data_IF_569352979929
#
_entry.id   IF_569352979929
#
_cell.length_a   1.000
_cell.length_b   1.000
_cell.length_c   1.000
_cell.angle_alpha   90.00
_cell.angle_beta   90.00
_cell.angle_gamma   90.00
#
_symmetry.space_group_name_H-M   'P 1'
#
loop_
_entity.id
_entity.type
_entity.pdbx_description
1 polymer ?
#
# COMPACT_ATOMS: atom_id res chain seq x y z
N UNK A 1 34.39 -14.50 46.23
CA UNK A 1 35.31 -15.34 45.41
C UNK A 1 34.16 -15.94 44.22
N UNK A 2 33.67 -14.95 43.07
CA UNK A 2 33.18 -15.38 41.72
C UNK A 2 33.76 -15.80 40.94
N UNK A 3 33.90 -16.92 40.47
CA UNK A 3 33.84 -17.94 39.05
C UNK A 3 32.98 -17.16 38.09
N UNK A 4 33.06 -16.56 37.65
CA UNK A 4 32.35 -16.38 35.71
C UNK A 4 32.78 -17.60 34.83
N UNK A 5 31.57 -17.60 33.97
CA UNK A 5 31.45 -18.49 32.93
C UNK A 5 33.26 -18.16 31.87
N UNK A 6 34.09 -19.03 31.89
CA UNK A 6 35.09 -18.73 30.84
C UNK A 6 34.84 -19.45 29.56
N UNK A 7 34.15 -18.63 28.17
CA UNK A 7 34.03 -18.68 27.10
C UNK A 7 35.25 -18.89 26.31
N UNK A 8 35.45 -20.29 26.01
CA UNK A 8 36.91 -20.97 25.13
C UNK A 8 36.38 -21.17 24.04
N UNK A 9 37.30 -20.66 22.70
CA UNK A 9 36.92 -20.52 21.22
C UNK A 9 36.85 -22.07 21.05
N UNK A 10 35.55 -22.47 20.48
CA UNK A 10 35.81 -23.58 19.76
C UNK A 10 37.17 -23.44 18.47
N UNK A 11 38.20 -24.57 18.29
CA UNK A 11 39.46 -24.46 17.44
C UNK A 11 37.87 -25.05 16.44
N UNK A 12 38.48 -24.44 15.07
CA UNK A 12 37.73 -25.00 13.21
C UNK A 12 37.75 -26.41 13.60
N UNK A 13 36.65 -27.11 12.70
CA UNK A 13 36.16 -28.62 12.36
C UNK A 13 37.20 -28.33 11.07
N UNK A 14 38.28 -29.11 10.63
CA UNK A 14 38.30 -29.63 9.48
C UNK A 14 37.54 -29.44 8.34
N UNK A 15 37.21 -28.97 7.36
CA UNK A 15 36.65 -29.61 6.60
C UNK A 15 36.71 -30.92 5.77
N UNK A 16 35.28 -31.51 6.01
CA UNK A 16 35.37 -33.13 5.30
C UNK A 16 34.86 -32.56 4.57
N UNK A 17 35.67 -32.99 3.53
CA UNK A 17 35.79 -32.81 1.62
C UNK A 17 34.08 -33.60 0.94
N UNK A 18 33.11 -32.89 1.11
CA UNK A 18 32.10 -33.50 0.44
C UNK A 18 31.77 -32.90 -0.75
N UNK A 19 31.84 -34.27 -2.11
CA UNK A 19 31.66 -34.20 -2.89
C UNK A 19 30.34 -34.06 -2.98
N UNK A 20 29.60 -33.55 -3.65
CA UNK A 20 28.15 -33.58 -4.39
C UNK A 20 27.87 -34.99 -4.64
N UNK A 21 27.20 -35.86 -3.96
CA UNK A 21 26.91 -37.04 -4.72
C UNK A 21 25.34 -36.91 -5.69
N UNK A 22 26.17 -37.12 -7.04
CA UNK A 22 24.90 -36.58 -8.04
C UNK A 22 23.80 -37.67 -7.90
N UNK A 23 22.25 -37.25 -7.47
CA UNK A 23 21.48 -37.82 -7.28
C UNK A 23 21.05 -38.10 -8.82
N UNK A 24 20.53 -39.25 -9.48
CA UNK A 24 20.10 -39.86 -10.91
C UNK A 24 18.86 -38.40 -10.73
N UNK A 25 18.60 -38.00 -11.97
CA UNK A 25 17.23 -37.05 -12.46
C UNK A 25 15.80 -37.84 -11.81
N UNK A 26 15.41 -36.90 -11.21
CA UNK A 26 14.19 -37.40 -11.04
C UNK A 26 12.85 -37.59 -12.58
N UNK A 27 12.36 -38.42 -12.57
CA UNK A 27 11.44 -38.77 -14.03
C UNK A 27 10.78 -37.77 -14.11
N UNK A 28 10.89 -37.24 -15.47
CA UNK A 28 10.03 -35.88 -16.16
C UNK A 28 8.05 -36.17 -15.83
N UNK A 29 8.06 -35.65 -14.71
CA UNK A 29 6.17 -35.14 -14.81
C UNK A 29 5.82 -34.48 -15.97
N UNK A 30 4.95 -35.01 -17.03
CA UNK A 30 4.77 -34.38 -17.58
C UNK A 30 3.99 -33.10 -17.29
N UNK A 31 4.51 -31.91 -18.35
CA UNK A 31 3.78 -30.56 -18.37
C UNK A 31 2.35 -30.58 -18.60
N UNK A 32 2.02 -30.17 -17.31
CA UNK A 32 -0.33 -30.27 -17.46
C UNK A 32 -0.13 -28.97 -18.16
N UNK A 33 -0.32 -28.87 -19.45
CA UNK A 33 -0.83 -27.51 -20.02
C UNK A 33 -2.05 -26.72 -19.40
N UNK A 34 -1.41 -25.92 -19.13
CA UNK A 34 -2.16 -25.11 -18.36
C UNK A 34 -4.00 -24.55 -18.93
N UNK A 35 -4.84 -25.13 -18.83
CA UNK A 35 -5.74 -25.10 -19.26
C UNK A 35 -6.33 -23.27 -18.61
N UNK A 36 -6.82 -23.18 -19.90
CA UNK A 36 -7.39 -21.31 -19.77
C UNK A 36 -8.66 -21.26 -18.89
N UNK A 37 -8.10 -20.83 -17.66
CA UNK A 37 -8.96 -20.37 -16.55
C UNK A 37 -9.06 -18.80 -17.09
N UNK A 38 -10.36 -19.01 -17.35
CA UNK A 38 -11.49 -17.38 -17.55
C UNK A 38 -11.12 -16.20 -17.00
N UNK A 39 -10.43 -15.79 -18.09
CA UNK A 39 -10.40 -14.20 -17.64
C UNK A 39 -11.58 -13.39 -17.33
N UNK A 40 -11.67 -12.73 -16.13
CA UNK A 40 -13.04 -12.27 -15.78
C UNK A 40 -13.26 -10.55 -16.80
N UNK A 41 -14.31 -11.04 -17.28
CA UNK A 41 -15.13 -10.11 -18.01
C UNK A 41 -14.86 -8.56 -17.64
N UNK A 42 -14.11 -7.71 -17.95
CA UNK A 42 -13.92 -6.50 -17.00
C UNK A 42 -15.44 -5.87 -17.87
N UNK A 43 -16.54 -5.97 -17.57
CA UNK A 43 -17.91 -4.85 -17.93
C UNK A 43 -17.42 -3.20 -17.95
N UNK A 44 -17.38 -2.89 -19.20
CA UNK A 44 -17.16 -1.24 -19.41
C UNK A 44 -18.38 -0.85 -18.66
N UNK A 45 -18.64 -0.14 -17.67
CA UNK A 45 -19.69 0.17 -16.93
C UNK A 45 -19.93 1.75 -17.78
N UNK A 46 -21.03 1.82 -18.21
CA UNK A 46 -21.52 3.07 -18.41
C UNK A 46 -21.60 4.19 -17.73
N UNK A 47 -20.50 5.49 -17.47
CA UNK A 47 -21.00 6.98 -16.96
C UNK A 47 -22.41 7.40 -16.63
N UNK A 48 -22.56 7.32 -15.50
CA UNK A 48 -24.32 8.09 -15.44
C UNK A 48 -24.12 8.96 -14.49
N UNK A 49 -24.10 10.27 -15.53
CA UNK A 49 -24.25 11.54 -14.95
C UNK A 49 -25.49 11.47 -14.06
N UNK A 50 -25.27 11.40 -12.88
CA UNK A 50 -26.48 11.93 -11.81
C UNK A 50 -25.92 13.21 -11.77
N UNK A 51 -27.27 13.90 -12.08
CA UNK A 51 -27.45 15.45 -11.82
C UNK A 51 -28.38 15.40 -10.64
N UNK A 52 -27.59 15.79 -9.43
CA UNK A 52 -28.43 16.72 -8.35
C UNK A 52 -28.84 17.93 -8.44
N UNK A 53 -30.31 18.14 -7.94
CA UNK A 53 -30.57 19.41 -7.89
C UNK A 53 -29.85 20.68 -7.39
N UNK A 54 -29.35 21.89 -7.62
CA UNK A 54 -28.74 22.73 -7.35
C UNK A 54 -29.78 23.56 -6.32
N UNK A 55 -30.05 24.02 -5.22
CA UNK A 55 -30.18 24.79 -4.44
C UNK A 55 -29.74 26.24 -3.98
N UNK A 56 -30.25 26.92 -4.60
CA UNK A 56 -30.02 28.81 -4.98
C UNK A 56 -30.01 28.98 -3.38
N UNK A 57 -28.33 29.00 -2.77
CA UNK A 57 -28.68 29.57 -1.80
C UNK A 57 -28.08 31.36 -1.83
N UNK A 58 -28.79 32.33 -1.68
CA UNK A 58 -28.06 33.54 -1.83
C UNK A 58 -26.91 34.26 -0.83
N UNK A 59 -25.73 34.02 -1.56
CA UNK A 59 -24.89 35.05 -0.74
C UNK A 59 -24.46 36.34 -0.97
N UNK A 60 -24.00 36.48 0.49
CA UNK A 60 -23.69 38.07 0.59
C UNK A 60 -22.27 38.68 0.14
N UNK A 61 -22.42 39.59 -1.00
CA UNK A 61 -21.62 39.77 -1.71
C UNK A 61 -20.29 40.28 -0.47
N UNK A 62 -19.04 39.60 -0.35
CA UNK A 62 -17.99 39.94 0.16
C UNK A 62 -16.98 40.47 -0.72
N UNK A 63 -16.55 41.68 -0.97
CA UNK A 63 -15.21 42.05 -2.09
C UNK A 63 -14.61 41.14 -1.74
N UNK A 64 -14.00 40.17 -2.47
CA UNK A 64 -12.40 39.62 -2.17
C UNK A 64 -11.63 40.23 -3.58
N UNK A 65 -10.71 40.10 -3.20
CA UNK A 65 -9.42 40.74 -3.61
C UNK A 65 -9.35 39.77 -4.85
N UNK A 66 -9.09 40.25 -6.44
CA UNK A 66 -8.48 39.37 -7.40
C UNK A 66 -7.16 38.68 -7.49
N UNK A 67 -6.95 37.89 -6.53
CA UNK A 67 -5.78 37.63 -6.77
C UNK A 67 -5.06 36.19 -5.79
N UNK A 68 -6.41 35.44 -6.33
CA UNK A 68 -6.00 33.88 -5.60
C UNK A 68 -5.99 33.37 -7.27
N UNK A 69 -5.31 32.93 -7.71
CA UNK A 69 -5.11 31.72 -8.65
C UNK A 69 -5.53 30.54 -8.01
N UNK A 70 -6.36 29.93 -8.08
CA UNK A 70 -6.03 28.66 -7.73
C UNK A 70 -5.20 27.77 -8.28
N UNK A 71 -4.44 27.64 -7.65
CA UNK A 71 -2.83 26.96 -7.79
C UNK A 71 -3.58 25.62 -7.85
N UNK A 72 -3.47 25.07 -9.25
CA UNK A 72 -3.40 23.25 -9.33
C UNK A 72 -2.96 22.68 -8.25
N UNK A 73 -3.45 21.61 -7.48
CA UNK A 73 -3.04 20.30 -6.69
C UNK A 73 -1.70 19.71 -7.35
N UNK A 74 -0.33 20.54 -6.31
CA UNK A 74 1.34 19.55 -6.84
C UNK A 74 1.24 19.20 -5.13
N UNK A 75 2.73 18.34 -5.76
CA UNK A 75 2.78 17.72 -4.84
C UNK A 75 3.70 18.64 -3.51
N UNK A 76 4.72 19.46 -4.08
CA UNK A 76 5.00 20.54 -2.85
C UNK A 76 4.18 21.23 -2.40
N UNK A 77 2.93 21.54 -2.57
CA UNK A 77 2.10 22.15 -2.00
C UNK A 77 1.31 21.05 -1.36
N UNK A 78 1.25 20.01 -1.72
CA UNK A 78 0.35 18.44 -0.94
C UNK A 78 1.32 18.58 0.46
N UNK A 79 2.64 18.26 0.17
CA UNK A 79 4.04 17.77 1.16
C UNK A 79 3.59 18.96 2.06
N UNK A 80 3.50 20.22 2.19
CA UNK A 80 3.37 21.78 2.78
C UNK A 80 2.41 21.59 3.88
N UNK A 81 1.13 21.23 3.44
CA UNK A 81 -0.17 21.32 3.94
C UNK A 81 0.08 19.65 4.95
N UNK A 82 0.43 18.61 4.32
CA UNK A 82 0.73 17.77 5.91
C UNK A 82 1.36 17.73 6.60
N UNK A 83 2.70 17.77 6.24
CA UNK A 83 3.72 18.79 7.06
C UNK A 83 3.09 19.50 8.17
N UNK A 84 2.34 20.85 7.89
CA UNK A 84 1.73 21.93 8.84
C UNK A 84 0.38 20.99 9.58
N UNK A 85 -0.41 19.98 9.34
CA UNK A 85 -1.51 19.49 9.26
C UNK A 85 -1.50 19.58 11.07
N UNK A 86 -2.80 20.15 11.28
CA UNK A 86 -3.26 20.36 12.89
C UNK A 86 -4.73 19.31 12.88
N UNK A 87 -5.17 18.24 11.96
CA UNK A 87 -6.87 18.09 12.03
C UNK A 87 -7.11 16.96 12.73
N UNK A 88 -6.59 16.06 13.52
CA UNK A 88 -6.30 15.26 14.65
C UNK A 88 -5.53 15.10 15.79
N UNK A 89 -5.55 14.40 16.74
CA UNK A 89 -4.74 14.17 17.45
C UNK A 89 -3.43 13.94 17.22
N UNK A 90 -3.30 12.89 16.19
CA UNK A 90 -2.40 12.25 15.53
C UNK A 90 -1.23 13.55 15.53
N UNK A 91 -1.22 14.38 15.27
CA UNK A 91 -0.08 15.91 15.00
C UNK A 91 0.29 16.07 16.75
N UNK A 92 -0.22 15.79 17.52
CA UNK A 92 0.35 15.91 18.76
C UNK A 92 1.74 15.49 19.38
N UNK A 93 1.62 13.88 18.93
CA UNK A 93 2.53 13.06 19.59
C UNK A 93 3.47 12.65 18.35
N UNK A 94 3.22 12.71 16.74
CA UNK A 94 3.95 12.70 15.80
C UNK A 94 5.44 13.69 15.93
N UNK A 95 6.94 12.48 15.28
CA UNK A 95 7.40 13.47 15.46
C UNK A 95 7.72 14.47 14.03
N UNK A 96 7.11 14.04 12.98
CA UNK A 96 6.56 14.35 12.13
C UNK A 96 5.99 13.79 10.90
N UNK A 97 5.26 14.45 9.72
CA UNK A 97 4.09 13.26 8.79
C UNK A 97 4.94 13.06 7.98
N UNK A 98 4.24 11.71 7.65
CA UNK A 98 4.86 10.47 6.57
C UNK A 98 3.97 10.89 5.47
N UNK A 99 4.33 11.26 4.63
CA UNK A 99 3.22 11.58 3.03
C UNK A 99 3.05 10.06 2.31
N UNK A 100 4.40 9.89 1.94
CA UNK A 100 4.57 8.42 1.13
C UNK A 100 5.95 8.34 0.59
N UNK A 101 6.29 7.79 -0.31
CA UNK A 101 7.33 7.81 -1.16
C UNK A 101 7.26 6.59 -1.99
N UNK A 102 8.11 7.11 -3.38
CA UNK A 102 8.60 6.18 -4.77
C UNK A 102 7.77 7.04 -5.92
N UNK A 103 8.05 6.76 -7.05
CA UNK A 103 7.65 7.17 -8.42
C UNK A 103 6.33 7.78 -7.78
N UNK A 104 6.50 8.88 -8.77
CA UNK A 104 5.29 9.69 -8.55
C UNK A 104 4.61 9.88 -10.03
N UNK A 105 4.89 8.82 -10.65
CA UNK A 105 4.41 8.38 -11.49
C UNK A 105 3.76 6.87 -12.05
N UNK A 106 4.04 6.95 -10.88
CA UNK A 106 3.60 5.19 -10.67
C UNK A 106 2.31 4.37 -10.92
N UNK A 107 2.10 3.21 -11.62
CA UNK A 107 1.17 2.87 -11.90
C UNK A 107 0.50 1.85 -10.68
N UNK A 108 1.43 1.90 -10.09
CA UNK A 108 1.06 1.05 -8.38
C UNK A 108 1.24 1.89 -7.40
N UNK A 109 -0.21 1.92 -6.97
CA UNK A 109 0.01 2.62 -5.44
C UNK A 109 -0.22 1.62 -4.15
N UNK A 110 0.78 1.73 -3.51
CA UNK A 110 0.28 0.54 -2.12
C UNK A 110 -0.15 1.58 -0.79
N UNK A 111 -1.38 1.08 -0.05
CA UNK A 111 -1.71 1.91 0.77
C UNK A 111 -1.75 1.30 2.41
N UNK A 112 -0.70 1.55 3.11
CA UNK A 112 -0.59 0.51 4.61
C UNK A 112 -1.88 1.85 5.66
N UNK A 113 -1.85 1.31 6.53
CA UNK A 113 -2.14 1.35 7.92
C UNK A 113 -2.02 2.85 8.44
N UNK A 114 -0.91 3.09 8.81
CA UNK A 114 -0.16 4.37 9.64
C UNK A 114 1.18 4.36 9.43
N UNK A 115 1.82 5.66 10.04
CA UNK A 115 3.26 4.95 10.18
C UNK A 115 3.51 4.38 11.35
N UNK A 116 4.52 3.61 11.58
CA UNK A 116 4.84 3.08 12.79
C UNK A 116 6.38 4.15 13.88
N UNK A 117 6.80 3.45 14.83
CA UNK A 117 8.02 4.31 15.42
C UNK A 117 9.20 4.58 14.65
N UNK A 118 9.53 4.02 13.75
CA UNK A 118 11.06 4.14 12.62
C UNK A 118 10.21 5.02 11.27
N UNK A 119 9.32 4.70 11.26
CA UNK A 119 8.48 5.72 10.20
C UNK A 119 8.44 7.02 9.98
N UNK A 120 8.32 7.53 11.69
CA UNK A 120 7.66 8.42 12.46
C UNK A 120 8.87 9.13 12.74
N UNK A 121 10.27 8.57 13.10
CA UNK A 121 11.30 8.73 13.13
C UNK A 121 12.21 9.60 11.77
N UNK A 122 11.89 8.59 10.60
CA UNK A 122 12.69 8.42 9.51
C UNK A 122 11.74 9.22 8.19
N UNK A 123 10.60 9.52 8.56
CA UNK A 123 9.74 10.50 7.61
C UNK A 123 9.13 9.49 6.34
N UNK A 124 9.63 8.34 5.90
CA UNK A 124 8.74 7.73 5.45
C UNK A 124 8.53 6.19 5.95
N UNK A 125 7.62 6.07 4.93
CA UNK A 125 6.41 4.85 5.63
C UNK A 125 7.47 3.24 4.89
N UNK A 126 6.97 2.37 5.76
CA UNK A 126 7.33 1.10 5.83
C UNK A 126 8.96 0.88 5.55
N UNK A 127 9.52 1.79 6.28
CA UNK A 127 11.41 1.32 6.74
C UNK A 127 11.82 0.59 7.88
N UNK A 128 10.65 -0.10 8.64
CA UNK A 128 10.93 -1.14 9.59
C UNK A 128 10.87 -2.72 9.60
N UNK A 129 10.70 -3.34 10.18
CA UNK A 129 10.14 -4.82 9.91
C UNK A 129 9.03 -5.29 8.62
N UNK A 130 8.17 -4.47 8.98
CA UNK A 130 7.05 -4.44 8.21
C UNK A 130 6.88 -4.05 6.75
N UNK A 131 7.95 -3.20 6.81
CA UNK A 131 8.33 -2.61 5.37
C UNK A 131 9.56 -3.39 4.69
N UNK A 132 10.57 -3.94 5.49
CA UNK A 132 11.15 -5.14 4.73
C UNK A 132 10.51 -6.49 4.05
N UNK A 133 9.51 -6.73 4.85
CA UNK A 133 8.58 -7.68 4.73
C UNK A 133 7.60 -7.47 2.75
N UNK A 134 7.59 -5.90 3.10
CA UNK A 134 6.71 -5.38 1.75
C UNK A 134 7.50 -5.43 0.72
N UNK A 135 9.16 -4.75 0.85
CA UNK A 135 10.22 -4.99 -0.05
C UNK A 135 10.36 -6.52 -0.77
N UNK A 136 10.00 -7.41 0.15
CA UNK A 136 10.29 -8.50 -0.35
C UNK A 136 8.77 -9.15 -1.19
N UNK A 137 7.52 -8.93 -0.82
CA UNK A 137 6.71 -8.92 -1.23
C UNK A 137 6.75 -8.49 -2.62
N UNK A 138 6.94 -7.23 -2.96
CA UNK A 138 7.25 -6.15 -4.16
C UNK A 138 8.04 -6.88 -4.84
N UNK A 139 9.35 -7.51 -4.97
CA UNK A 139 10.29 -8.23 -5.31
C UNK A 139 9.72 -9.46 -5.86
N UNK A 140 9.12 -10.02 -5.16
CA UNK A 140 8.35 -11.29 -5.25
C UNK A 140 7.66 -11.42 -6.69
N UNK A 141 7.24 -10.30 -7.16
CA UNK A 141 5.98 -10.04 -8.44
C UNK A 141 6.66 -9.33 -9.30
N UNK A 142 8.21 -9.01 -9.21
CA UNK A 142 9.10 -8.17 -9.88
C UNK A 142 9.12 -6.80 -9.94
N UNK A 143 8.47 -6.37 -8.59
CA UNK A 143 8.90 -4.66 -8.59
C UNK A 143 9.54 -4.30 -7.36
N UNK A 144 9.36 -3.10 -7.46
CA UNK A 144 10.72 -2.75 -6.51
C UNK A 144 10.27 -1.20 -6.15
N UNK A 145 10.53 -0.95 -4.50
CA UNK A 145 10.40 0.66 -3.86
C UNK A 145 10.89 1.20 -4.86
N UNK A 146 10.20 2.72 -5.20
CA UNK A 146 10.86 3.79 -6.58
C UNK A 146 10.92 3.39 -7.67
N UNK A 147 10.42 2.82 -8.38
CA UNK A 147 10.34 1.86 -9.91
C UNK A 147 9.06 1.61 -9.70
N UNK A 148 7.69 2.36 -10.62
CA UNK A 148 6.22 1.94 -11.08
C UNK A 148 5.77 2.06 -9.52
N UNK A 149 6.36 2.23 -8.58
CA UNK A 149 5.51 1.67 -7.03
C UNK A 149 5.70 2.90 -6.41
N UNK A 150 4.55 3.59 -5.57
CA UNK A 150 4.42 4.31 -4.71
C UNK A 150 4.10 3.83 -3.43
N UNK A 151 4.09 4.06 -1.89
CA UNK A 151 3.85 4.08 -0.88
C UNK A 151 3.18 4.55 -0.24
N UNK A 152 2.09 4.72 0.06
CA UNK A 152 1.26 5.97 1.41
C UNK A 152 0.72 4.80 2.64
N UNK A 153 0.17 5.95 3.84
CA UNK A 153 -0.65 5.00 4.42
C UNK A 153 -1.72 5.89 4.45
N UNK A 154 -2.78 5.34 5.16
CA UNK A 154 -4.43 5.49 5.51
C UNK A 154 -4.02 7.12 6.20
N UNK A 155 -3.27 7.05 7.30
CA UNK A 155 -2.95 8.44 8.11
C UNK A 155 -1.37 8.81 7.91
N UNK A 156 -1.16 9.94 7.93
CA UNK A 156 -0.03 10.69 7.69
C UNK A 156 1.15 10.72 8.96
N UNK A 157 -0.07 10.54 10.61
CA UNK A 157 0.79 10.70 11.49
C UNK A 157 0.90 9.38 12.27
N UNK A 158 1.31 9.06 13.34
CA UNK A 158 2.12 7.55 13.70
C UNK A 158 1.01 7.77 14.94
N UNK A 159 -0.22 6.91 15.36
CA UNK A 159 -0.95 6.68 16.19
C UNK A 159 -0.19 6.67 17.70
N UNK A 160 -0.43 6.92 18.85
CA UNK A 160 0.40 6.30 20.08
C UNK A 160 0.08 5.00 20.50
N UNK A 161 1.33 4.85 20.65
CA UNK A 161 2.04 3.36 20.96
C UNK A 161 1.38 2.18 19.53
N UNK A 162 1.55 2.89 18.72
CA UNK A 162 1.26 2.49 17.09
C UNK A 162 -0.10 1.55 17.10
N UNK A 163 -1.28 1.95 17.85
CA UNK A 163 -2.43 1.41 18.16
C UNK A 163 -2.93 1.64 16.40
N UNK A 164 -4.08 0.88 16.01
CA UNK A 164 -4.76 0.93 15.17
C UNK A 164 -5.49 2.04 14.94
N UNK A 165 -5.68 3.03 14.00
CA UNK A 165 -6.16 4.56 13.84
C UNK A 165 -7.45 4.59 13.76
N UNK A 166 -8.37 5.58 14.48
CA UNK A 166 -9.90 5.31 14.53
C UNK A 166 -10.87 5.97 13.50
N UNK A 167 -11.78 5.75 13.58
CA UNK A 167 -12.49 6.29 12.14
C UNK A 167 -12.34 7.59 11.63
N UNK A 168 -12.48 9.03 13.11
CA UNK A 168 -12.30 10.35 13.15
C UNK A 168 -11.27 10.53 12.40
N UNK A 169 -9.73 9.73 12.83
CA UNK A 169 -8.83 10.09 12.56
C UNK A 169 -8.00 9.51 10.90
N UNK A 170 -8.76 8.89 10.13
CA UNK A 170 -8.98 8.06 9.10
C UNK A 170 -9.66 9.15 8.30
N UNK A 171 -10.77 9.62 8.78
CA UNK A 171 -11.54 10.75 8.29
C UNK A 171 -11.18 12.06 7.65
N UNK A 172 -10.04 12.14 8.68
CA UNK A 172 -9.65 13.63 8.85
C UNK A 172 -8.32 13.78 8.01
N UNK A 173 -7.86 12.84 7.90
CA UNK A 173 -6.39 11.79 7.19
C UNK A 173 -6.60 11.70 5.31
N UNK A 174 -8.00 11.27 4.90
CA UNK A 174 -8.50 10.66 4.02
C UNK A 174 -8.78 12.22 2.74
N UNK A 175 -8.32 13.28 2.80
CA UNK A 175 -8.76 14.01 1.95
C UNK A 175 -6.91 14.22 1.47
N UNK A 176 -6.16 14.16 2.38
CA UNK A 176 -4.87 13.79 1.53
C UNK A 176 -4.42 13.11 0.95
N UNK A 177 -4.81 11.56 1.43
CA UNK A 177 -4.61 10.88 0.65
C UNK A 177 -5.63 10.17 -0.92
N UNK A 178 -6.66 11.13 -1.01
CA UNK A 178 -7.28 11.42 -2.43
C UNK A 178 -6.55 12.13 -3.06
N UNK A 179 -5.77 13.20 -2.50
CA UNK A 179 -5.24 14.20 -2.86
C UNK A 179 -4.00 13.56 -4.14
N UNK A 180 -3.60 12.42 -3.06
CA UNK A 180 -2.08 12.03 -3.55
C UNK A 180 -2.50 10.89 -4.84
N UNK A 181 -3.85 10.33 -4.65
CA UNK A 181 -4.49 9.53 -5.77
C UNK A 181 -4.74 10.14 -7.16
N UNK A 182 -5.47 11.08 -6.80
CA UNK A 182 -6.03 12.46 -8.14
C UNK A 182 -4.16 12.91 -8.47
N UNK A 183 -3.09 13.33 -7.97
CA UNK A 183 -1.97 13.55 -8.33
C UNK A 183 -1.23 12.50 -8.82
N UNK A 184 -1.26 11.38 -8.33
CA UNK A 184 -0.30 9.93 -8.73
C UNK A 184 -1.54 9.56 -10.25
N UNK A 185 -2.62 9.42 -10.20
CA UNK A 185 -3.15 8.62 -11.11
C UNK A 185 -2.62 7.14 -11.15
N UNK A 186 -2.96 6.37 -10.51
CA UNK A 186 -2.35 5.04 -10.59
C UNK A 186 -3.05 4.54 -11.45
N UNK A 187 -2.74 3.28 -11.96
CA UNK A 187 -3.91 2.00 -12.32
C UNK A 187 -4.29 1.36 -11.47
N UNK A 188 -3.67 1.22 -10.46
CA UNK A 188 -4.01 0.11 -9.20
C UNK A 188 -3.77 0.47 -8.24
N UNK A 189 -4.62 0.53 -6.69
CA UNK A 189 -4.78 0.48 -5.73
C UNK A 189 -4.65 -0.62 -5.10
N UNK A 190 -3.30 -1.16 -4.18
CA UNK A 190 -3.62 -2.40 -3.27
C UNK A 190 -3.92 -1.87 -1.94
N UNK A 191 -4.59 -2.31 -1.09
CA UNK A 191 -4.73 -1.55 0.51
C UNK A 191 -4.25 -2.78 1.18
N UNK A 192 -3.48 -2.70 2.38
CA UNK A 192 -2.58 -3.90 2.72
C UNK A 192 -3.61 -2.93 4.24
N UNK A 193 -4.60 -4.61 4.89
CA UNK A 193 -5.36 -4.12 5.86
C UNK A 193 -5.83 -3.48 6.06
N UNK A 194 -6.92 -3.64 6.86
CA UNK A 194 -8.21 -3.01 7.42
C UNK A 194 -8.41 -1.31 7.19
N UNK A 195 -7.82 -0.70 7.80
CA UNK A 195 -7.66 0.72 7.78
C UNK A 195 -7.26 1.33 6.62
N UNK A 196 -6.66 1.17 5.76
CA UNK A 196 -6.50 1.50 3.91
C UNK A 196 -7.56 1.01 3.85
N UNK A 197 -8.50 -0.15 3.84
CA UNK A 197 -9.77 -0.26 2.98
C UNK A 197 -10.63 0.32 3.32
N UNK A 198 -10.79 0.82 4.73
CA UNK A 198 -11.48 1.73 4.89
C UNK A 198 -11.53 2.90 4.56
N UNK A 199 -10.29 3.19 4.70
CA UNK A 199 -9.77 4.73 4.16
C UNK A 199 -10.01 5.19 2.51
N UNK A 200 -9.88 3.87 1.60
CA UNK A 200 -10.10 3.90 0.68
C UNK A 200 -11.54 2.95 0.31
N UNK A 201 -12.32 1.99 0.88
CA UNK A 201 -13.63 1.69 0.18
C UNK A 201 -14.98 2.55 0.82
N UNK A 202 -14.30 3.12 2.25
CA UNK A 202 -15.64 3.62 2.96
C UNK A 202 -16.56 2.74 3.52
N UNK A 203 -16.05 2.08 3.92
CA UNK A 203 -17.18 0.66 4.19
C UNK A 203 -16.20 -0.26 5.32
N UNK A 204 -17.19 -0.25 6.38
CA UNK A 204 -16.54 -1.39 7.39
C UNK A 204 -16.27 -3.02 6.64
N UNK A 205 -15.02 -3.45 6.79
CA UNK A 205 -14.56 -4.19 5.88
C UNK A 205 -13.92 -5.36 6.81
N UNK A 206 -14.04 -6.56 6.17
CA UNK A 206 -13.21 -7.94 6.40
C UNK A 206 -12.19 -8.17 5.74
N UNK A 207 -11.24 -8.18 6.09
CA UNK A 207 -10.10 -8.53 5.12
C UNK A 207 -10.13 -10.08 4.41
N UNK A 208 -10.66 -10.72 5.22
CA UNK A 208 -10.98 -12.09 4.47
C UNK A 208 -11.72 -12.16 3.20
N UNK A 209 -13.12 -11.77 3.41
CA UNK A 209 -14.07 -11.15 2.28
C UNK A 209 -13.97 -10.53 0.97
N UNK A 210 -12.47 -9.32 1.19
CA UNK A 210 -12.69 -8.51 0.53
C UNK A 210 -11.39 -8.69 -0.35
N UNK A 211 -10.51 -10.27 -0.58
CA UNK A 211 -9.64 -10.29 -0.86
C UNK A 211 -9.95 -11.06 -2.14
N UNK A 212 -9.11 -11.79 -2.95
CA UNK A 212 -9.39 -12.20 -4.33
C UNK A 212 -10.39 -11.14 -4.78
N UNK A 213 -10.72 -10.52 -4.87
CA UNK A 213 -12.27 -9.92 -5.88
C UNK A 213 -11.38 -8.37 -6.13
N UNK A 214 -11.86 -8.04 -7.12
CA UNK A 214 -11.27 -6.31 -7.90
C UNK A 214 -12.77 -5.59 -7.00
N UNK A 215 -11.95 -4.14 -6.42
CA UNK A 215 -13.01 -3.73 -5.85
C UNK A 215 -12.80 -1.89 -6.82
N UNK A 216 -13.72 -1.29 -6.63
CA UNK A 216 -13.48 0.27 -7.40
C UNK A 216 -13.03 1.36 -6.10
N UNK A 217 -12.19 2.29 -6.89
CA UNK A 217 -11.92 3.59 -6.25
C UNK A 217 -12.26 4.73 -7.39
N UNK A 218 -13.44 4.87 -7.89
CA UNK A 218 -13.74 6.03 -8.80
C UNK A 218 -12.89 6.13 -10.07
N UNK A 219 -13.38 4.96 -10.41
CA UNK A 219 -12.68 3.79 -11.97
C UNK A 219 -11.13 3.46 -11.73
N UNK A 220 -10.75 3.78 -10.77
CA UNK A 220 -9.33 2.78 -10.48
C UNK A 220 -9.49 1.82 -9.64
N UNK A 221 -9.10 0.40 -10.29
CA UNK A 221 -9.54 -1.31 -9.50
C UNK A 221 -8.33 -0.96 -8.21
N UNK A 222 -9.27 -1.50 -6.87
CA UNK A 222 -8.28 -1.37 -5.83
C UNK A 222 -8.78 -3.20 -5.39
N UNK A 223 -7.34 -3.29 -5.22
CA UNK A 223 -7.16 -4.87 -4.61
C UNK A 223 -6.91 -4.84 -3.27
N UNK A 224 -7.64 -6.18 -2.13
CA UNK A 224 -7.46 -6.02 -0.40
C UNK A 224 -6.42 -6.69 -0.26
N UNK A 225 -5.59 -6.85 0.85
CA UNK A 225 -4.79 -7.63 0.61
C UNK A 225 -4.26 -7.58 2.63
N UNK A 226 -3.59 -8.48 2.98
CA UNK A 226 -3.08 -8.39 4.40
C UNK A 226 -2.08 -7.56 4.11
N UNK A 227 -2.07 -6.76 5.61
CA UNK A 227 -1.43 -5.70 6.23
C UNK A 227 0.07 -6.57 6.78
N UNK A 228 1.76 -6.44 5.77
CA UNK A 228 2.63 -7.28 6.22
C UNK A 228 3.14 -6.55 7.95
N UNK A 229 3.02 -6.53 8.43
CA UNK A 229 2.23 -6.48 10.09
C UNK A 229 2.27 -7.65 10.57
N UNK A 230 0.93 -8.10 10.22
CA UNK A 230 -0.20 -8.71 10.62
C UNK A 230 0.81 -10.17 9.44
N UNK A 231 1.48 -10.21 8.96
CA UNK A 231 1.49 -11.55 8.41
C UNK A 231 3.13 -11.99 9.11
N UNK A 232 3.65 -11.14 9.43
CA UNK A 232 4.91 -11.13 10.02
C UNK A 232 4.99 -12.16 11.98
N UNK A 233 3.21 -12.22 12.31
CA UNK A 233 2.62 -12.57 13.28
C UNK A 233 1.92 -13.15 13.07
N UNK A 234 1.57 -14.14 11.58
CA UNK A 234 0.72 -14.99 11.33
C UNK A 234 1.62 -15.53 9.96
N UNK A 235 2.32 -16.61 10.22
CA UNK A 235 3.07 -16.90 8.82
C UNK A 235 2.28 -17.42 8.43
N UNK A 236 1.49 -18.48 8.44
CA UNK A 236 0.45 -19.16 7.77
C UNK A 236 -0.46 -18.38 6.55
N UNK A 237 -1.26 -17.17 7.24
CA UNK A 237 -1.42 -15.90 6.25
C UNK A 237 -0.69 -15.92 4.74
N UNK A 238 0.62 -15.81 4.82
CA UNK A 238 1.24 -15.20 3.86
C UNK A 238 1.15 -16.28 2.59
N UNK A 239 0.37 -17.66 2.59
CA UNK A 239 0.07 -18.35 1.37
C UNK A 239 -0.96 -17.52 0.52
N UNK A 240 -1.86 -16.95 1.39
CA UNK A 240 -3.39 -16.60 1.03
C UNK A 240 -2.65 -14.74 0.26
N UNK A 241 -1.51 -14.41 0.95
CA UNK A 241 -1.23 -12.93 0.41
C UNK A 241 -0.18 -13.39 -0.44
N UNK A 242 0.44 -14.18 -0.88
CA UNK A 242 1.20 -14.78 -2.10
C UNK A 242 0.21 -15.01 -3.32
N UNK A 243 -1.40 -15.46 -3.09
CA UNK A 243 -2.41 -15.39 -3.93
C UNK A 243 -2.90 -14.05 -4.20
N UNK A 244 -2.98 -12.80 -3.31
CA UNK A 244 -3.02 -11.90 -3.63
C UNK A 244 -2.19 -11.19 -4.84
N UNK A 245 -0.78 -11.57 -4.29
CA UNK A 245 0.33 -11.05 -5.02
C UNK A 245 0.35 -11.73 -6.72
N UNK A 246 0.08 -12.67 -7.10
CA UNK A 246 -0.42 -12.97 -7.90
C UNK A 246 -1.75 -12.72 -8.83
N UNK A 247 -2.71 -12.72 -7.86
CA UNK A 247 -3.83 -11.50 -8.49
C UNK A 247 -3.33 -10.57 -9.17
N UNK A 248 -2.71 -9.44 -8.60
CA UNK A 248 -2.39 -8.17 -8.48
C UNK A 248 -1.69 -8.44 -9.64
N UNK A 249 -0.38 -9.02 -10.17
CA UNK A 249 0.75 -8.97 -11.48
C UNK A 249 -0.53 -9.40 -12.39
N UNK A 250 -1.59 -10.50 -12.34
CA UNK A 250 -2.52 -10.55 -13.58
C UNK A 250 -3.36 -9.12 -13.76
N UNK A 251 -3.92 -8.96 -12.94
CA UNK A 251 -4.70 -7.58 -12.94
C UNK A 251 -4.16 -6.66 -13.83
N UNK A 252 -2.64 -6.42 -13.53
CA UNK A 252 -2.09 -4.95 -13.90
C UNK A 252 -1.64 -4.90 -15.57
N UNK A 253 -1.15 -6.85 -15.38
CA UNK A 253 -0.94 -7.38 -17.05
C UNK A 253 -1.85 -6.76 -18.00
N UNK A 254 -3.35 -7.04 -17.06
CA UNK A 254 -4.80 -6.93 -17.97
C UNK A 254 -4.76 -5.42 -18.50
N UNK A 255 -4.80 -4.78 -17.63
CA UNK A 255 -4.80 -3.31 -17.29
C UNK A 255 -3.73 -2.79 -18.15
N UNK A 256 -2.86 -2.75 -18.60
CA UNK A 256 -1.68 -2.59 -19.66
C UNK A 256 -1.67 -3.01 -20.92
N UNK A 257 -2.34 -4.24 -20.85
CA UNK A 257 -2.73 -4.58 -22.18
C UNK A 257 -3.98 -3.60 -22.61
N UNK A 258 -4.73 -3.58 -22.51
CA UNK A 258 -5.80 -2.96 -22.70
C UNK A 258 -5.76 -1.32 -22.87
N UNK A 259 -4.89 -0.62 -22.01
CA UNK A 259 -4.45 0.64 -22.71
C UNK A 259 -3.11 0.93 -23.90
N UNK A 260 -2.76 -0.15 -24.26
CA UNK A 260 -1.53 0.02 -25.38
C UNK A 260 -2.42 -0.24 -26.52
N UNK A 261 -4.39 -1.02 -26.42
CA UNK A 261 -4.90 -1.04 -27.55
C UNK A 261 -5.78 0.54 -28.05
N UNK A 262 -5.86 1.61 -27.58
CA UNK A 262 -6.52 2.66 -27.38
C UNK A 262 -5.01 3.84 -27.63
#
# INVERSE_FOLDING_TARGET
MGLGPVWTLRTPREAVNNQPEIHPAAPDLPLVEATDLDAPKIKAVPAAVVQAPVAQATVPSATASPDSAIALPDWSSLEARVAACRQCRLCETRKQAVLGVGDRQADWLFVGEGPGAEEDARGEPFVGQAGQLLDNMLASIGLRRGHDVYIANAVKCRPPENRTPDAAEIAACRPYLAEQIALLQPKLIVVMGRPAAQAILQAEVKISDMRGKLHDYNGIPVIVTYHPAYLLRNLMEKAKAWEDLCFMRRTMRALKAAWRDE
#
